data_IF_433559352703
#
_entry.id   IF_433559352703
#
_cell.length_a   1.000
_cell.length_b   1.000
_cell.length_c   1.000
_cell.angle_alpha   90.00
_cell.angle_beta   90.00
_cell.angle_gamma   90.00
#
_symmetry.space_group_name_H-M   'P 1'
#
loop_
_entity.id
_entity.type
_entity.pdbx_description
1 polymer ?
#
# COMPACT_ATOMS: atom_id res chain seq x y z
N UNK A 1 9.31 -8.72 -25.25
CA UNK A 1 8.02 -7.99 -26.10
C UNK A 1 7.67 -6.83 -24.94
N UNK A 2 7.84 -5.49 -25.32
CA UNK A 2 6.73 -5.03 -24.46
C UNK A 2 5.31 -4.85 -24.16
N UNK A 3 5.14 -4.54 -23.07
CA UNK A 3 3.45 -4.99 -22.49
C UNK A 3 2.40 -3.94 -23.72
N UNK A 4 1.55 -5.03 -24.65
CA UNK A 4 1.22 -4.19 -24.77
C UNK A 4 -0.57 -2.88 -24.06
N UNK A 5 -1.15 -2.55 -25.05
CA UNK A 5 -2.02 -1.45 -24.18
C UNK A 5 -2.97 -1.89 -22.98
N UNK A 6 -3.17 -3.43 -22.42
CA UNK A 6 -3.52 -4.16 -21.28
C UNK A 6 -3.55 -3.39 -19.95
N UNK A 7 -4.04 -3.47 -18.72
CA UNK A 7 -3.78 -3.30 -17.44
C UNK A 7 -2.67 -4.30 -17.16
N UNK A 8 -1.62 -3.69 -16.66
CA UNK A 8 -0.54 -4.84 -15.61
C UNK A 8 -0.54 -4.01 -14.05
N UNK A 9 -0.31 -4.99 -13.32
CA UNK A 9 -0.73 -5.33 -11.98
C UNK A 9 1.22 -5.01 -11.74
N UNK A 10 1.32 -4.65 -10.52
CA UNK A 10 2.68 -4.84 -9.98
C UNK A 10 2.45 -5.90 -8.68
N UNK A 11 3.23 -7.27 -8.94
CA UNK A 11 3.11 -7.53 -7.37
C UNK A 11 4.39 -7.89 -6.80
N UNK A 12 4.58 -7.49 -5.42
CA UNK A 12 5.40 -7.51 -4.58
C UNK A 12 5.29 -8.59 -3.69
N UNK A 13 4.28 -9.56 -3.86
CA UNK A 13 3.76 -10.86 -2.76
C UNK A 13 5.02 -11.66 -2.80
N UNK A 14 6.12 -12.46 -3.79
CA UNK A 14 7.18 -13.04 -3.64
C UNK A 14 8.63 -12.80 -3.96
N UNK A 15 8.12 -11.78 -5.02
CA UNK A 15 9.66 -10.86 -4.96
C UNK A 15 9.66 -9.22 -5.16
N UNK A 16 10.52 -8.88 -4.16
CA UNK A 16 10.14 -7.38 -3.89
C UNK A 16 11.60 -6.65 -3.13
N UNK A 17 11.73 -5.76 -3.87
CA UNK A 17 13.08 -4.64 -2.74
C UNK A 17 12.04 -3.57 -1.70
N UNK A 18 12.54 -2.76 -0.98
CA UNK A 18 12.54 -1.84 0.16
C UNK A 18 10.81 -1.31 -0.57
N UNK A 19 10.95 -0.86 -1.88
CA UNK A 19 9.76 -0.14 -2.03
C UNK A 19 8.37 -0.60 -1.98
N UNK A 20 8.53 -1.91 -1.28
CA UNK A 20 7.41 -2.55 -0.29
C UNK A 20 7.03 -2.36 0.54
N UNK A 21 7.60 -1.78 1.07
CA UNK A 21 7.48 -1.08 2.74
C UNK A 21 7.45 0.19 2.86
N UNK A 22 7.22 1.00 2.04
CA UNK A 22 6.43 2.65 1.50
C UNK A 22 5.26 2.84 2.43
N UNK A 23 4.86 3.74 3.25
CA UNK A 23 4.51 3.57 3.82
C UNK A 23 2.94 4.60 3.07
N UNK A 24 1.57 4.23 3.17
CA UNK A 24 0.43 5.10 2.42
C UNK A 24 0.31 6.16 3.69
N UNK A 25 0.13 7.44 2.82
CA UNK A 25 -0.32 8.95 3.52
C UNK A 25 -1.52 8.65 3.64
N UNK A 26 -2.32 7.47 3.34
CA UNK A 26 -3.67 7.54 4.07
C UNK A 26 -3.76 5.91 4.50
N UNK A 27 -4.48 5.88 5.59
CA UNK A 27 -4.38 4.28 6.12
C UNK A 27 -5.83 4.27 7.07
N UNK A 28 -7.00 3.68 6.99
CA UNK A 28 -7.94 3.17 7.41
C UNK A 28 -8.17 1.89 8.07
N UNK A 29 -8.20 1.92 9.09
CA UNK A 29 -8.65 0.65 10.09
C UNK A 29 -9.48 0.84 10.37
N UNK A 30 -11.08 -0.13 10.74
CA UNK A 30 -12.17 0.00 11.47
C UNK A 30 -12.83 1.19 11.24
N UNK A 31 -13.05 1.68 10.42
CA UNK A 31 -13.07 2.90 10.39
C UNK A 31 -12.74 4.65 10.63
N UNK A 32 -11.05 4.35 11.66
CA UNK A 32 -10.28 5.22 11.76
C UNK A 32 -9.76 5.13 10.61
N UNK A 33 -9.09 6.59 10.36
CA UNK A 33 -8.70 7.00 9.36
C UNK A 33 -6.81 7.96 10.12
N UNK A 34 -6.05 7.54 9.60
CA UNK A 34 -4.81 7.96 9.64
C UNK A 34 -4.23 8.72 8.43
N UNK A 35 -3.68 9.49 8.69
CA UNK A 35 -3.05 10.67 7.95
C UNK A 35 -1.52 10.73 8.51
N UNK A 36 -0.79 10.76 7.33
CA UNK A 36 0.73 11.26 7.17
C UNK A 36 0.86 12.12 5.83
N UNK A 37 2.10 13.19 6.39
CA UNK A 37 2.07 14.09 5.47
C UNK A 37 2.99 13.11 4.40
N UNK A 38 3.12 13.33 2.98
CA UNK A 38 3.91 12.80 1.88
C UNK A 38 5.37 13.49 2.37
N UNK A 39 6.27 12.62 1.91
CA UNK A 39 7.75 12.93 2.22
C UNK A 39 8.50 12.84 0.39
N UNK A 40 7.52 11.46 -0.16
CA UNK A 40 8.10 10.57 -1.23
C UNK A 40 6.51 10.48 -2.38
N UNK A 41 7.18 10.26 -3.32
CA UNK A 41 6.19 10.47 -4.84
C UNK A 41 6.44 9.35 -5.75
N UNK A 42 5.29 8.75 -6.03
CA UNK A 42 5.23 7.36 -7.48
C UNK A 42 5.36 8.17 -8.72
N UNK A 43 5.52 7.48 -9.53
CA UNK A 43 5.84 8.10 -10.84
C UNK A 43 5.74 6.37 -11.85
N UNK A 44 5.19 6.80 -12.71
CA UNK A 44 5.65 5.69 -13.73
C UNK A 44 6.27 6.25 -15.01
N UNK A 45 7.50 5.42 -15.14
CA UNK A 45 8.50 5.86 -16.30
C UNK A 45 8.54 4.42 -17.27
N UNK A 46 8.86 5.34 -18.30
CA UNK A 46 9.18 4.22 -19.34
C UNK A 46 10.32 4.01 -19.81
N UNK A 47 10.87 2.88 -19.57
CA UNK A 47 12.34 2.86 -20.00
C UNK A 47 12.68 1.68 -21.11
N UNK A 48 13.16 1.97 -22.40
CA UNK A 48 13.45 1.33 -23.60
C UNK A 48 11.73 0.95 -23.61
N UNK A 49 10.60 1.14 -23.69
CA UNK A 49 9.33 0.95 -23.88
C UNK A 49 8.55 0.43 -22.81
N UNK A 50 9.48 0.00 -21.53
CA UNK A 50 8.86 -0.61 -20.57
C UNK A 50 8.75 -0.30 -19.05
N UNK A 51 7.19 0.04 -18.98
CA UNK A 51 6.54 0.98 -17.57
C UNK A 51 7.18 0.01 -16.48
N UNK A 52 7.71 1.09 -15.47
CA UNK A 52 8.62 1.02 -14.39
C UNK A 52 7.88 1.83 -13.63
N UNK A 53 7.65 1.45 -12.16
CA UNK A 53 7.19 2.66 -10.84
C UNK A 53 8.30 2.19 -10.62
N UNK A 54 8.81 3.91 -10.45
CA UNK A 54 9.76 4.84 -9.50
C UNK A 54 9.29 5.53 -8.26
N UNK A 55 9.98 5.78 -6.93
CA UNK A 55 9.69 6.13 -6.09
C UNK A 55 10.55 7.62 -5.79
N UNK A 56 10.59 8.75 -5.86
CA UNK A 56 11.23 9.73 -6.15
C UNK A 56 11.09 10.71 -4.44
N UNK A 57 11.76 11.66 -4.05
CA UNK A 57 11.58 12.59 -3.36
C UNK A 57 10.42 13.81 -3.64
N UNK A 58 10.06 14.22 -2.65
CA UNK A 58 9.04 15.33 -3.41
C UNK A 58 9.89 16.81 -3.29
N UNK A 59 9.89 17.83 -4.27
CA UNK A 59 10.61 18.60 -4.50
C UNK A 59 10.71 19.82 -2.97
N UNK A 60 11.52 20.46 -2.18
CA UNK A 60 11.39 20.96 -1.11
C UNK A 60 10.92 20.27 0.13
N UNK A 61 10.83 18.82 0.10
CA UNK A 61 10.62 18.19 1.60
C UNK A 61 11.63 17.60 0.94
N UNK A 62 12.78 17.51 2.66
CA UNK A 62 13.58 16.74 2.87
C UNK A 62 13.34 15.77 3.97
N UNK A 63 14.52 14.84 3.42
CA UNK A 63 14.07 13.41 3.93
C UNK A 63 15.24 13.96 5.01
N UNK A 64 15.38 12.68 6.31
CA UNK A 64 16.36 12.69 7.10
C UNK A 64 16.40 11.36 7.20
N UNK A 65 17.96 10.91 7.72
CA UNK A 65 18.55 9.96 8.32
C UNK A 65 17.28 8.88 9.00
N UNK A 66 16.03 8.18 9.52
CA UNK A 66 15.18 7.48 10.62
C UNK A 66 13.96 8.18 10.10
N UNK A 67 13.91 9.21 9.07
CA UNK A 67 12.62 9.45 8.57
C UNK A 67 11.83 8.33 7.69
N UNK A 68 10.50 7.70 8.11
CA UNK A 68 9.57 7.05 7.32
C UNK A 68 9.20 7.55 5.82
N UNK A 69 9.79 6.52 4.87
CA UNK A 69 9.51 6.79 3.62
C UNK A 69 7.47 7.23 3.43
N UNK A 70 6.85 8.01 3.15
CA UNK A 70 5.46 8.03 3.38
C UNK A 70 4.89 8.58 1.31
N UNK A 71 4.56 8.14 1.12
CA UNK A 71 3.50 8.35 -0.27
C UNK A 71 2.42 7.95 -0.41
N UNK A 72 1.47 9.26 -1.45
CA UNK A 72 0.12 8.70 -1.53
C UNK A 72 -0.11 7.70 -2.37
N UNK A 73 -0.68 6.58 -2.19
CA UNK A 73 -0.93 5.52 -2.94
C UNK A 73 -2.64 5.44 -3.25
N UNK A 74 -3.14 6.56 -3.44
CA UNK A 74 -4.54 6.79 -4.02
C UNK A 74 -5.60 6.36 -3.75
N UNK A 75 -7.03 7.18 -3.92
CA UNK A 75 -8.02 6.29 -3.15
C UNK A 75 -8.21 4.91 -3.89
N UNK A 76 -7.99 4.20 -4.90
CA UNK A 76 -8.32 2.86 -5.54
C UNK A 76 -7.73 1.92 -4.63
N UNK A 77 -6.61 2.00 -4.60
CA UNK A 77 -5.32 1.58 -3.79
C UNK A 77 -5.86 1.27 -2.29
N UNK A 78 -6.60 1.82 -1.43
CA UNK A 78 -6.78 2.37 -0.10
C UNK A 78 -8.07 1.29 -0.15
N UNK A 79 -9.33 1.69 -0.94
CA UNK A 79 -10.65 1.07 -1.08
C UNK A 79 -10.35 -0.35 -1.24
N UNK A 80 -9.20 -1.27 -2.04
CA UNK A 80 -9.03 -2.43 -2.54
C UNK A 80 -7.86 -3.01 -1.34
N UNK A 81 -7.18 -2.70 -0.55
CA UNK A 81 -6.37 -2.86 0.61
C UNK A 81 -7.71 -2.69 1.90
N UNK A 82 -8.00 -2.15 2.21
CA UNK A 82 -9.02 -1.69 2.91
C UNK A 82 -10.41 -2.94 2.92
N UNK A 83 -11.05 -3.33 1.62
CA UNK A 83 -11.68 -4.48 1.13
C UNK A 83 -11.12 -5.73 1.57
N UNK A 84 -9.83 -5.96 0.95
CA UNK A 84 -8.59 -7.07 1.33
C UNK A 84 -8.48 -7.41 2.58
N UNK A 85 -8.06 -6.40 3.74
CA UNK A 85 -7.87 -6.49 5.16
C UNK A 85 -9.33 -7.24 5.53
N UNK A 86 -10.42 -6.75 4.95
CA UNK A 86 -11.76 -6.89 6.35
C UNK A 86 -11.99 -8.49 5.59
N UNK A 87 -11.77 -8.69 4.36
CA UNK A 87 -12.06 -10.20 3.87
C UNK A 87 -10.89 -11.23 4.88
N UNK A 88 -10.30 -10.62 5.26
CA UNK A 88 -9.20 -11.99 6.54
C UNK A 88 -9.48 -11.16 8.08
N UNK A 89 -9.89 -10.52 8.65
CA UNK A 89 -9.79 -9.54 9.62
C UNK A 89 -11.27 -10.72 9.83
N UNK A 90 -12.62 -10.16 9.51
CA UNK A 90 -13.57 -10.09 9.63
C UNK A 90 -13.95 -11.29 10.48
N UNK A 91 -13.81 -12.55 9.67
CA UNK A 91 -13.93 -14.09 9.86
C UNK A 91 -13.30 -14.76 10.85
N UNK A 92 -11.89 -14.25 11.03
CA UNK A 92 -10.85 -14.28 12.24
C UNK A 92 -11.19 -13.66 13.65
N UNK A 93 -11.99 -12.28 13.70
CA UNK A 93 -12.67 -12.06 14.52
C UNK A 93 -13.62 -12.69 14.69
N UNK A 94 -14.84 -12.82 14.34
CA UNK A 94 -15.82 -14.09 14.47
C UNK A 94 -15.72 -14.98 14.95
N UNK A 95 -14.11 -15.73 14.86
CA UNK A 95 -13.74 -17.13 15.05
C UNK A 95 -12.86 -16.70 16.72
N UNK A 96 -12.43 -15.49 16.83
CA UNK A 96 -12.50 -15.41 18.23
C UNK A 96 -13.07 -15.53 19.00
N UNK A 97 -14.38 -13.98 18.75
CA UNK A 97 -15.43 -13.93 19.81
C UNK A 97 -16.30 -15.31 19.88
N UNK A 98 -16.51 -16.05 18.61
CA UNK A 98 -17.30 -17.49 19.09
C UNK A 98 -16.31 -18.31 20.24
N UNK A 99 -15.27 -18.37 19.90
CA UNK A 99 -14.33 -19.19 21.37
C UNK A 99 -14.02 -18.56 22.48
N UNK A 100 -14.27 -17.13 22.53
CA UNK A 100 -14.25 -16.75 23.83
C UNK A 100 -16.16 -17.09 24.51
N UNK A 101 -16.62 -17.40 23.92
CA UNK A 101 -18.26 -17.45 24.19
C UNK A 101 -18.39 -18.84 25.05
N UNK A 102 -17.32 -19.82 24.09
CA UNK A 102 -17.81 -21.53 24.64
C UNK A 102 -17.11 -22.25 25.48
N UNK A 103 -16.41 -20.86 25.86
CA UNK A 103 -15.42 -21.45 27.25
C UNK A 103 -16.17 -21.32 28.71
N UNK A 104 -17.24 -20.99 28.51
CA UNK A 104 -18.37 -21.01 29.96
C UNK A 104 -18.88 -22.39 29.34
#
# INVERSE_FOLDING_TARGET
EVPGDGEVVVSATRHCNEMALVIPARREVRGKVTRWTPNTQWHTVYVNGWPHIVLTTIPGVGIKTGDILVADFGDAWLQRSSRAASEILVPRLVQSRVATRSGD
#
